data_IF_924715594603
#
_entry.id   IF_924715594603
#
_cell.length_a   1.000
_cell.length_b   1.000
_cell.length_c   1.000
_cell.angle_alpha   90.00
_cell.angle_beta   90.00
_cell.angle_gamma   90.00
#
_symmetry.space_group_name_H-M   'P 1'
#
loop_
_entity.id
_entity.type
_entity.pdbx_description
1 polymer ?
#
# COMPACT_ATOMS: atom_id res chain seq x y z
N UNK A 1 -58.24 -28.72 -26.16
CA UNK A 1 -57.80 -27.60 -26.06
C UNK A 1 -57.27 -27.34 -24.55
N UNK A 2 -55.62 -28.25 -24.79
CA UNK A 2 -54.92 -27.50 -23.54
C UNK A 2 -53.99 -26.80 -23.92
N UNK A 3 -54.02 -25.60 -22.74
CA UNK A 3 -53.58 -24.42 -22.52
C UNK A 3 -52.33 -24.80 -21.77
N UNK A 4 -51.31 -25.37 -22.60
CA UNK A 4 -49.79 -25.28 -21.86
C UNK A 4 -49.04 -24.19 -21.09
N UNK A 5 -49.13 -23.91 -19.63
CA UNK A 5 -48.73 -22.62 -19.05
C UNK A 5 -47.32 -22.22 -19.47
N UNK A 6 -47.33 -20.94 -20.41
CA UNK A 6 -46.41 -20.35 -20.76
C UNK A 6 -45.52 -19.60 -19.47
N UNK A 7 -46.41 -19.09 -18.22
CA UNK A 7 -45.90 -19.33 -17.15
C UNK A 7 -44.41 -20.06 -16.83
N UNK A 8 -44.35 -21.55 -17.51
CA UNK A 8 -43.16 -22.66 -16.96
C UNK A 8 -41.63 -21.98 -18.34
N UNK A 9 -41.96 -21.12 -19.08
CA UNK A 9 -40.69 -21.12 -19.71
C UNK A 9 -40.22 -20.11 -19.65
N UNK A 10 -40.84 -18.84 -18.95
CA UNK A 10 -40.74 -17.46 -18.22
C UNK A 10 -39.42 -17.92 -16.88
N UNK A 11 -39.92 -18.82 -16.06
CA UNK A 11 -39.11 -19.49 -15.35
C UNK A 11 -37.63 -19.97 -15.26
N UNK A 12 -37.65 -20.72 -16.97
CA UNK A 12 -36.52 -21.53 -16.88
C UNK A 12 -35.45 -20.56 -17.55
N UNK A 13 -35.69 -19.19 -18.19
CA UNK A 13 -35.32 -17.82 -18.34
C UNK A 13 -33.94 -17.37 -17.74
N UNK A 14 -34.82 -17.25 -16.45
CA UNK A 14 -33.90 -16.72 -15.04
C UNK A 14 -33.19 -17.88 -14.63
N UNK A 15 -32.69 -18.60 -15.07
CA UNK A 15 -31.68 -19.75 -14.48
C UNK A 15 -30.12 -19.69 -15.07
N UNK A 16 -29.95 -18.84 -15.81
CA UNK A 16 -29.07 -19.02 -16.61
C UNK A 16 -28.43 -17.56 -16.52
N UNK A 17 -28.82 -16.38 -16.10
CA UNK A 17 -27.61 -14.98 -15.32
C UNK A 17 -26.92 -15.00 -13.92
N UNK A 18 -26.70 -16.50 -13.73
CA UNK A 18 -25.68 -16.74 -12.72
C UNK A 18 -24.52 -17.06 -13.57
N UNK A 19 -24.19 -16.04 -14.46
CA UNK A 19 -22.57 -15.99 -15.12
C UNK A 19 -21.64 -15.44 -13.59
N UNK A 20 -21.09 -16.69 -12.78
CA UNK A 20 -20.29 -16.25 -12.06
C UNK A 20 -18.83 -15.21 -12.36
N UNK A 21 -19.54 -14.11 -11.54
CA UNK A 21 -17.89 -13.12 -12.72
C UNK A 21 -16.82 -13.30 -11.34
N UNK A 22 -15.94 -14.36 -12.06
CA UNK A 22 -14.44 -14.10 -11.30
C UNK A 22 -14.10 -12.84 -11.63
N UNK A 23 -14.30 -12.54 -10.09
CA UNK A 23 -13.09 -11.18 -9.91
C UNK A 23 -11.56 -11.09 -9.63
N UNK A 24 -11.02 -10.67 -11.36
CA UNK A 24 -9.61 -10.88 -11.47
C UNK A 24 -8.86 -10.27 -9.97
N UNK A 25 -8.00 -11.09 -9.89
CA UNK A 25 -7.00 -10.71 -8.64
C UNK A 25 -6.48 -9.74 -9.07
N UNK A 26 -6.59 -7.98 -8.11
CA UNK A 26 -6.00 -7.63 -8.55
C UNK A 26 -5.10 -7.14 -7.02
N UNK A 27 -3.78 -6.86 -7.57
CA UNK A 27 -2.68 -6.49 -6.59
C UNK A 27 -2.84 -5.03 -6.01
N UNK A 28 -2.60 -4.96 -4.39
CA UNK A 28 -2.02 -3.52 -4.70
C UNK A 28 -0.91 -3.25 -5.05
N UNK A 29 -0.92 -1.51 -5.57
CA UNK A 29 0.23 -0.96 -6.28
C UNK A 29 0.76 -0.04 -5.62
N UNK A 30 1.83 0.39 -4.99
CA UNK A 30 2.15 1.59 -4.05
C UNK A 30 3.54 2.13 -4.75
N UNK A 31 3.45 3.64 -4.39
CA UNK A 31 4.82 3.88 -4.95
C UNK A 31 5.39 4.84 -3.94
N UNK A 32 6.57 5.17 -3.29
CA UNK A 32 7.16 6.09 -2.53
C UNK A 32 7.16 7.03 -3.06
N UNK A 33 6.96 8.45 -2.40
CA UNK A 33 7.04 9.79 -3.03
C UNK A 33 8.33 10.69 -1.91
N UNK A 34 8.76 11.57 -3.08
CA UNK A 34 10.06 12.38 -1.87
C UNK A 34 9.31 13.08 -0.48
N UNK A 35 9.47 12.87 0.51
CA UNK A 35 9.26 13.42 1.97
C UNK A 35 9.46 15.28 1.61
N UNK A 36 8.61 15.79 2.11
CA UNK A 36 9.24 17.19 2.16
C UNK A 36 8.89 17.34 4.12
N UNK A 37 10.01 18.21 4.48
CA UNK A 37 9.98 18.69 5.53
C UNK A 37 9.50 20.71 6.01
N UNK A 38 8.55 20.23 6.27
CA UNK A 38 7.79 21.71 6.63
C UNK A 38 7.77 21.95 8.42
N UNK A 39 8.42 22.60 8.80
CA UNK A 39 8.69 23.46 10.08
C UNK A 39 9.46 21.79 10.82
N UNK A 40 8.81 21.70 11.52
CA UNK A 40 9.64 20.42 12.56
C UNK A 40 8.69 18.80 11.90
N UNK A 41 8.18 18.94 10.87
CA UNK A 41 7.39 17.72 10.74
C UNK A 41 7.69 17.27 9.36
N UNK A 42 8.03 15.75 8.81
CA UNK A 42 8.27 15.44 8.13
C UNK A 42 7.03 14.89 7.62
N UNK A 43 6.72 15.16 6.23
CA UNK A 43 5.69 14.70 5.01
C UNK A 43 5.85 13.71 4.49
N UNK A 44 5.68 12.37 4.85
CA UNK A 44 5.36 11.03 4.23
C UNK A 44 4.48 11.05 3.13
N UNK A 45 4.69 10.62 1.76
CA UNK A 45 3.87 10.45 0.50
C UNK A 45 3.86 9.22 0.36
N UNK A 46 2.98 8.46 0.19
CA UNK A 46 2.66 6.87 -0.38
C UNK A 46 1.26 7.22 -1.62
N UNK A 47 1.84 7.12 -2.90
CA UNK A 47 0.75 7.10 -3.80
C UNK A 47 0.35 5.54 -4.26
N UNK A 48 -0.91 5.41 -4.00
CA UNK A 48 -1.66 4.26 -4.85
C UNK A 48 -1.96 4.27 -5.73
N UNK A 49 -1.45 3.45 -6.77
CA UNK A 49 -1.42 3.56 -7.83
C UNK A 49 -2.62 2.36 -8.61
N UNK A 50 -2.98 1.21 -7.29
CA UNK A 50 -4.09 0.11 -7.62
C UNK A 50 -4.39 0.41 -6.26
N UNK A 51 -5.40 -0.44 -5.79
CA UNK A 51 -6.03 -0.71 -4.41
C UNK A 51 -5.74 -2.23 -4.40
N UNK A 52 -5.88 -2.88 -5.13
CA UNK A 52 -6.32 -4.27 -5.21
C UNK A 52 -7.55 -4.52 -4.27
N UNK A 53 -7.14 -6.11 -4.55
CA UNK A 53 -9.02 -6.63 -3.64
C UNK A 53 -8.63 -7.05 -2.57
N UNK A 54 -7.93 -7.09 -1.88
CA UNK A 54 -6.86 -7.48 -0.68
C UNK A 54 -6.98 -6.29 0.53
N UNK A 55 -7.31 -6.55 1.89
CA UNK A 55 -7.64 -5.44 2.83
C UNK A 55 -5.69 -5.16 3.36
N UNK A 56 -5.76 -3.94 3.10
CA UNK A 56 -4.60 -3.36 4.11
C UNK A 56 -4.59 -3.71 5.57
N UNK A 57 -3.63 -4.09 6.15
CA UNK A 57 -3.73 -4.85 7.37
C UNK A 57 -2.71 -3.21 8.36
N UNK A 58 -1.80 -3.39 7.78
CA UNK A 58 -0.61 -2.09 7.84
C UNK A 58 -0.36 -1.65 6.88
N UNK A 59 0.27 -0.23 7.14
CA UNK A 59 1.11 0.29 6.23
C UNK A 59 2.10 1.61 7.03
N UNK A 60 2.97 1.80 6.04
CA UNK A 60 3.67 3.09 6.67
C UNK A 60 4.77 3.26 5.77
N UNK A 61 6.30 3.78 6.05
CA UNK A 61 7.53 3.65 5.81
C UNK A 61 8.56 2.95 6.89
N UNK A 62 9.18 2.44 5.68
CA UNK A 62 10.37 0.93 6.31
C UNK A 62 11.80 2.23 5.80
N UNK A 63 12.63 2.25 7.17
CA UNK A 63 14.01 3.12 6.47
C UNK A 63 15.04 2.34 7.60
N UNK A 64 16.23 2.43 6.81
CA UNK A 64 17.82 2.54 6.85
C UNK A 64 18.29 3.95 7.12
N UNK A 65 18.88 4.19 8.44
CA UNK A 65 19.79 5.14 8.18
C UNK A 65 21.25 5.28 9.18
N UNK A 66 22.22 5.54 8.55
CA UNK A 66 23.43 5.49 8.88
C UNK A 66 23.80 6.91 9.16
N UNK A 67 24.98 6.95 10.04
CA UNK A 67 26.10 7.81 10.19
C UNK A 67 27.14 8.06 9.14
N UNK A 68 27.80 9.46 8.94
CA UNK A 68 28.60 9.42 8.36
C UNK A 68 29.84 8.72 8.35
N UNK A 69 30.51 7.98 7.28
CA UNK A 69 31.82 7.30 7.29
C UNK A 69 31.28 5.97 7.77
N UNK A 70 30.04 5.30 8.09
CA UNK A 70 29.44 4.05 7.72
C UNK A 70 29.62 3.36 6.33
N UNK A 71 30.39 2.41 5.86
CA UNK A 71 30.01 1.62 4.75
C UNK A 71 29.49 1.01 4.32
N UNK A 72 29.32 0.07 5.73
CA UNK A 72 27.89 -0.88 4.51
C UNK A 72 26.53 -0.71 5.04
N UNK A 73 26.09 -0.31 4.09
CA UNK A 73 24.47 -0.18 4.33
C UNK A 73 23.81 -1.14 3.51
N UNK A 74 22.64 -1.38 4.46
CA UNK A 74 21.45 -2.06 3.59
C UNK A 74 20.64 -0.93 2.90
N UNK A 75 20.65 -1.14 1.68
CA UNK A 75 19.78 -0.40 0.30
C UNK A 75 18.72 -0.44 0.64
N UNK A 76 18.16 -2.09 0.91
CA UNK A 76 16.52 -2.24 0.47
C UNK A 76 15.79 -2.47 1.98
N UNK A 77 15.63 -1.34 2.58
CA UNK A 77 14.98 -1.75 3.66
C UNK A 77 13.52 -2.29 4.13
N UNK A 78 13.15 -2.97 5.16
CA UNK A 78 12.29 -4.24 5.04
C UNK A 78 11.48 -4.15 6.06
N UNK A 79 10.50 -4.72 6.32
CA UNK A 79 9.57 -4.59 7.66
C UNK A 79 10.47 -5.46 9.25
N UNK A 80 11.40 -5.49 8.51
CA UNK A 80 12.45 -6.02 10.08
C UNK A 80 13.31 -5.13 10.21
N UNK A 81 13.37 -3.74 9.44
CA UNK A 81 13.93 -2.82 10.01
C UNK A 81 13.37 -1.88 10.48
N UNK A 82 13.71 -0.54 10.53
CA UNK A 82 13.00 0.65 10.98
C UNK A 82 11.84 0.73 10.65
N UNK A 83 10.59 1.14 11.22
CA UNK A 83 9.20 1.37 10.62
C UNK A 83 8.73 2.50 11.18
N UNK A 84 7.88 2.87 10.63
CA UNK A 84 6.82 4.06 11.07
C UNK A 84 5.94 3.67 10.34
N UNK A 85 4.85 3.36 11.60
CA UNK A 85 2.98 3.26 11.10
C UNK A 85 2.17 4.21 10.69
N UNK A 86 1.59 3.70 9.92
CA UNK A 86 0.29 5.11 9.93
C UNK A 86 -1.16 4.01 10.09
N UNK A 87 -2.12 4.76 11.29
CA UNK A 87 -3.31 4.29 11.51
C UNK A 87 -4.40 5.14 10.55
N UNK A 88 -4.20 5.86 9.82
CA UNK A 88 -5.26 5.87 8.40
C UNK A 88 -5.22 5.42 7.42
N UNK A 89 -6.26 5.05 6.59
CA UNK A 89 -6.63 4.17 5.93
C UNK A 89 -5.72 4.66 4.64
N UNK A 90 -5.18 3.70 3.46
CA UNK A 90 -4.69 4.29 2.05
C UNK A 90 -5.63 3.98 1.48
N UNK A 91 -5.82 5.88 0.78
CA UNK A 91 -6.91 5.88 -0.46
C UNK A 91 -5.70 5.80 -1.38
N UNK A 92 -6.83 5.29 -2.77
CA UNK A 92 -6.22 6.02 -4.65
C UNK A 92 -5.51 7.03 -4.24
N UNK A 93 -4.53 7.07 -5.01
CA UNK A 93 -4.23 8.82 -4.94
C UNK A 93 -3.06 8.66 -4.65
N UNK A 94 -2.64 9.76 -3.75
CA UNK A 94 -1.93 10.55 -3.31
C UNK A 94 -2.02 10.30 -1.72
N UNK A 95 -1.26 9.85 -0.64
CA UNK A 95 -1.73 9.97 0.84
C UNK A 95 -0.48 11.01 1.39
N UNK A 96 -0.38 11.54 2.58
CA UNK A 96 -0.10 12.24 2.99
C UNK A 96 -0.35 12.27 4.76
N UNK A 97 1.43 11.77 5.20
CA UNK A 97 1.56 11.32 6.65
C UNK A 97 2.34 12.28 7.62
N UNK A 98 1.48 12.95 8.05
CA UNK A 98 2.26 14.01 9.25
C UNK A 98 3.47 13.04 10.17
N UNK A 99 4.57 12.92 9.92
CA UNK A 99 5.39 12.51 11.24
C UNK A 99 6.11 13.65 12.16
N UNK A 100 6.01 14.02 13.22
CA UNK A 100 6.25 15.05 13.81
C UNK A 100 7.53 14.67 15.14
N UNK A 101 8.05 13.23 15.31
CA UNK A 101 9.23 12.99 15.65
C UNK A 101 10.20 13.05 14.62
N UNK A 102 11.39 13.41 15.14
CA UNK A 102 12.87 13.80 14.86
C UNK A 102 12.95 12.36 13.86
N UNK A 103 13.16 12.28 12.50
CA UNK A 103 13.37 11.12 11.60
C UNK A 103 14.68 11.31 11.46
N UNK A 104 15.32 12.58 10.97
CA UNK A 104 16.63 12.85 11.35
C UNK A 104 17.56 11.93 11.89
N UNK A 105 17.34 12.48 13.81
CA UNK A 105 17.77 11.63 14.69
C UNK A 105 19.91 11.64 14.56
N UNK A 106 20.39 12.94 14.12
CA UNK A 106 21.54 12.97 13.64
C UNK A 106 22.28 11.82 12.61
N UNK A 107 21.28 11.46 11.83
CA UNK A 107 21.90 10.06 10.94
C UNK A 107 22.09 10.92 9.44
N UNK A 108 22.83 10.73 8.66
CA UNK A 108 23.23 11.36 7.34
C UNK A 108 22.92 10.68 5.93
N UNK A 109 22.96 9.54 5.91
CA UNK A 109 21.73 8.80 4.97
C UNK A 109 21.08 8.14 5.16
N UNK A 110 20.14 8.09 4.80
CA UNK A 110 18.39 7.69 4.31
C UNK A 110 18.31 6.71 3.19
N UNK A 111 17.63 5.06 3.69
CA UNK A 111 17.15 4.70 2.39
C UNK A 111 15.84 4.14 2.66
N UNK A 112 14.88 4.56 1.98
CA UNK A 112 13.14 4.42 3.02
C UNK A 112 12.06 3.87 1.50
N UNK A 113 11.18 3.30 2.36
CA UNK A 113 10.06 2.92 1.04
C UNK A 113 9.22 2.72 1.64
N UNK A 114 7.88 2.88 0.92
CA UNK A 114 6.84 2.55 1.28
C UNK A 114 6.10 1.00 1.54
N UNK A 115 5.72 0.59 2.42
CA UNK A 115 4.95 -1.04 3.09
C UNK A 115 3.92 -0.92 3.36
N UNK A 116 3.47 -2.18 2.88
CA UNK A 116 1.93 -2.33 2.94
C UNK A 116 1.59 -4.05 3.53
N UNK A 117 0.72 -4.43 4.53
CA UNK A 117 0.92 -5.73 4.70
C UNK A 117 -0.72 -6.41 4.51
N UNK A 118 -0.77 -6.92 3.53
CA UNK A 118 -2.33 -7.32 3.35
C UNK A 118 -2.79 -8.33 4.59
N UNK A 119 -3.87 -7.93 4.66
CA UNK A 119 -4.85 -9.60 5.21
C UNK A 119 -4.11 -10.94 5.22
N UNK A 120 -3.95 -11.58 3.99
CA UNK A 120 -3.37 -12.51 3.70
C UNK A 120 -1.78 -12.50 4.52
N UNK A 121 -1.34 -11.78 4.73
CA UNK A 121 0.33 -11.74 5.40
C UNK A 121 1.17 -11.44 4.27
N UNK A 122 0.81 -11.54 3.37
CA UNK A 122 1.75 -10.45 2.03
C UNK A 122 1.94 -9.42 2.35
N UNK A 123 3.05 -9.02 1.46
CA UNK A 123 3.85 -7.87 1.95
C UNK A 123 4.08 -7.01 0.85
N UNK A 124 3.70 -5.88 0.53
CA UNK A 124 4.08 -5.12 -0.97
C UNK A 124 5.11 -4.14 -0.27
N UNK A 125 5.69 -3.73 -1.40
CA UNK A 125 6.48 -2.56 -1.40
C UNK A 125 6.92 -1.16 -2.45
N UNK A 126 6.98 -0.05 -1.88
CA UNK A 126 7.05 0.95 -3.23
C UNK A 126 8.82 0.91 -3.63
N UNK A 127 8.91 1.76 -4.26
CA UNK A 127 10.12 1.65 -4.93
C UNK A 127 11.04 2.66 -3.97
N UNK A 128 12.06 2.37 -3.72
CA UNK A 128 13.15 2.96 -3.03
C UNK A 128 13.37 4.07 -3.26
N UNK A 129 13.78 5.00 -2.30
CA UNK A 129 13.86 6.32 -2.23
C UNK A 129 15.38 6.74 -0.49
N UNK A 130 16.27 7.46 -2.12
CA UNK A 130 17.49 8.08 -0.97
C UNK A 130 17.32 9.45 -0.72
N UNK A 131 17.68 9.63 0.79
CA UNK A 131 17.94 10.78 1.08
C UNK A 131 19.35 11.32 2.02
N UNK A 132 20.02 12.17 1.49
CA UNK A 132 21.34 12.93 2.21
C UNK A 132 20.83 13.62 2.66
N UNK A 133 21.27 14.01 4.03
CA UNK A 133 21.48 15.50 4.85
C UNK A 133 22.48 16.15 4.60
#
# INVERSE_FOLDING_TARGET
>A
MRTLPIAILSMILLAFSCNDHVIPDSQLSIRTLPFEYVDTTTIFRIQVEDQGNKPVREHGIVYTAYFRGVGNHNLNPTIEDNKIRFDNALMLGINQFAYTKDFINGRTFFYYRAYAILDDGSIVYGNRINFTV
#
